data_IF_314176479456
#
_entry.id   IF_314176479456
#
_cell.length_a   1.000
_cell.length_b   1.000
_cell.length_c   1.000
_cell.angle_alpha   90.00
_cell.angle_beta   90.00
_cell.angle_gamma   90.00
#
_symmetry.space_group_name_H-M   'P 1'
#
loop_
_entity.id
_entity.type
_entity.pdbx_description
1 polymer ?
#
# COMPACT_ATOMS: atom_id res chain seq x y z
N UNK A 1 -6.96 42.20 -20.94
CA UNK A 1 -7.31 42.50 -19.56
C UNK A 1 -7.56 41.71 -18.37
N UNK A 2 -7.03 42.00 -17.82
CA UNK A 2 -7.38 40.56 -16.21
C UNK A 2 -8.80 41.81 -15.71
N UNK A 3 -9.63 41.15 -15.82
CA UNK A 3 -10.86 41.79 -15.30
C UNK A 3 -11.07 41.52 -13.76
N UNK A 4 -10.28 42.48 -12.88
CA UNK A 4 -10.27 42.37 -11.35
C UNK A 4 -12.17 42.48 -11.27
N UNK A 5 -12.68 41.93 -10.44
CA UNK A 5 -13.76 41.21 -9.86
C UNK A 5 -13.81 41.93 -8.86
N UNK A 6 -14.22 43.41 -9.02
CA UNK A 6 -14.76 44.58 -8.00
C UNK A 6 -15.43 43.75 -6.72
N UNK A 7 -14.79 44.04 -5.72
CA UNK A 7 -14.35 43.52 -4.01
C UNK A 7 -15.94 44.70 -4.03
N UNK A 8 -16.84 44.60 -4.02
CA UNK A 8 -18.40 44.99 -3.52
C UNK A 8 -17.89 44.33 -2.03
N UNK A 9 -18.21 45.14 -0.84
CA UNK A 9 -18.39 44.87 0.66
C UNK A 9 -19.18 43.60 0.99
N UNK A 10 -19.55 42.37 -0.15
CA UNK A 10 -20.45 41.41 0.04
C UNK A 10 -19.82 40.06 0.36
N UNK A 11 -19.75 39.84 1.59
CA UNK A 11 -19.27 38.45 2.02
C UNK A 11 -19.14 37.09 0.70
N UNK A 12 -17.82 36.59 0.58
CA UNK A 12 -17.09 35.91 -0.76
C UNK A 12 -18.24 34.95 -0.69
N UNK A 13 -18.74 34.35 0.51
CA UNK A 13 -19.91 33.13 0.29
C UNK A 13 -21.16 33.87 -0.24
N UNK A 14 -21.75 35.17 0.16
CA UNK A 14 -22.95 35.21 -0.73
C UNK A 14 -22.68 35.93 -1.68
N UNK A 15 -21.39 36.28 -2.64
CA UNK A 15 -20.74 36.41 -3.97
C UNK A 15 -20.92 35.32 -4.47
N UNK A 16 -20.14 34.20 -3.87
CA UNK A 16 -20.56 32.54 -4.57
C UNK A 16 -22.24 32.31 -4.72
N UNK A 17 -22.55 32.32 -4.00
CA UNK A 17 -24.37 32.23 -3.70
C UNK A 17 -24.71 33.01 -4.87
N UNK A 18 -24.77 34.04 -5.23
CA UNK A 18 -25.15 34.68 -6.13
C UNK A 18 -24.83 34.50 -7.40
N UNK A 19 -23.37 33.97 -8.02
CA UNK A 19 -22.63 34.04 -9.23
C UNK A 19 -23.51 32.07 -9.51
N UNK A 20 -23.83 31.24 -8.35
CA UNK A 20 -23.94 30.07 -8.41
C UNK A 20 -25.67 30.00 -8.94
N UNK A 21 -26.21 31.04 -8.45
CA UNK A 21 -27.51 30.81 -8.36
C UNK A 21 -27.82 31.69 -10.32
N UNK A 22 -27.31 32.39 -10.15
CA UNK A 22 -26.82 33.13 -11.87
C UNK A 22 -26.95 31.79 -13.13
N UNK A 23 -25.89 31.50 -12.55
CA UNK A 23 -25.08 30.72 -13.64
C UNK A 23 -26.23 28.63 -13.56
N UNK A 24 -26.63 28.63 -12.43
CA UNK A 24 -27.95 27.21 -12.17
C UNK A 24 -28.84 27.89 -13.14
N UNK A 25 -29.58 29.01 -13.15
CA UNK A 25 -30.89 29.49 -13.75
C UNK A 25 -30.55 29.92 -15.30
N UNK A 26 -29.49 30.04 -15.72
CA UNK A 26 -29.22 30.78 -16.95
C UNK A 26 -30.41 30.40 -18.22
N UNK A 27 -30.42 29.13 -18.54
CA UNK A 27 -31.30 28.55 -18.66
C UNK A 27 -33.16 28.86 -18.99
N UNK A 28 -33.15 29.27 -17.33
CA UNK A 28 -34.65 29.52 -16.74
C UNK A 28 -35.45 31.18 -17.52
N UNK A 29 -35.12 31.51 -18.18
CA UNK A 29 -35.45 33.24 -18.65
C UNK A 29 -35.63 34.16 -17.77
N UNK A 30 -35.35 35.15 -17.73
CA UNK A 30 -35.22 36.57 -16.16
C UNK A 30 -36.38 36.49 -15.80
N UNK A 31 -37.37 36.00 -16.55
CA UNK A 31 -38.59 35.72 -15.37
C UNK A 31 -38.60 35.25 -14.07
N UNK A 32 -38.05 33.98 -14.40
CA UNK A 32 -37.80 32.89 -13.25
C UNK A 32 -36.62 33.21 -12.60
N UNK A 33 -35.54 33.27 -13.43
CA UNK A 33 -34.19 33.25 -12.58
C UNK A 33 -34.34 34.65 -12.04
N UNK A 34 -34.72 35.51 -11.78
CA UNK A 34 -34.39 36.69 -11.03
C UNK A 34 -35.23 36.34 -9.67
N UNK A 35 -36.13 35.98 -9.81
CA UNK A 35 -36.89 36.12 -8.13
C UNK A 35 -36.36 34.80 -7.28
N UNK A 36 -35.63 33.43 -7.94
CA UNK A 36 -35.55 32.86 -7.45
C UNK A 36 -33.81 32.95 -7.44
N UNK A 37 -33.02 33.50 -8.09
CA UNK A 37 -32.06 33.86 -7.22
C UNK A 37 -31.96 35.08 -6.02
N UNK A 38 -32.52 35.80 -6.29
CA UNK A 38 -33.26 36.55 -5.11
C UNK A 38 -33.57 35.86 -3.74
N UNK A 39 -34.45 34.71 -4.20
CA UNK A 39 -34.81 34.08 -2.89
C UNK A 39 -33.81 33.48 -1.94
N UNK A 40 -32.64 32.73 -2.98
CA UNK A 40 -32.07 32.00 -2.48
C UNK A 40 -30.70 33.07 -1.43
N UNK A 41 -30.31 34.16 -2.29
CA UNK A 41 -29.54 35.35 -1.41
C UNK A 41 -29.96 35.61 -0.39
N UNK A 42 -31.40 35.79 -0.53
CA UNK A 42 -32.20 36.14 0.99
C UNK A 42 -31.95 35.18 1.95
N UNK A 43 -31.80 33.31 1.33
CA UNK A 43 -32.15 32.42 2.44
C UNK A 43 -30.51 32.52 2.77
N UNK A 44 -29.77 32.50 2.51
CA UNK A 44 -28.01 32.46 2.26
C UNK A 44 -27.76 33.44 3.73
N UNK A 45 -28.21 34.79 3.36
CA UNK A 45 -28.13 35.67 4.28
C UNK A 45 -28.49 35.92 5.41
N UNK A 46 -29.71 34.98 5.81
CA UNK A 46 -29.79 34.92 6.71
C UNK A 46 -29.70 33.73 8.04
N UNK A 47 -28.39 32.44 6.63
CA UNK A 47 -28.07 31.52 7.45
C UNK A 47 -26.33 32.06 8.39
N UNK A 48 -25.65 33.35 7.33
CA UNK A 48 -25.15 34.23 7.77
C UNK A 48 -25.20 34.48 9.31
N UNK A 49 -26.08 35.17 9.16
CA UNK A 49 -26.74 36.08 10.07
C UNK A 49 -27.00 35.25 11.38
N UNK A 50 -27.61 34.19 11.11
CA UNK A 50 -27.81 33.47 11.56
C UNK A 50 -26.68 32.50 12.59
N UNK A 51 -25.34 32.60 11.91
CA UNK A 51 -24.53 31.21 12.30
C UNK A 51 -24.59 30.01 11.96
N UNK A 52 -25.67 29.78 10.69
CA UNK A 52 -25.51 28.17 10.77
C UNK A 52 -25.04 27.60 9.31
N UNK A 53 -23.81 27.67 9.67
CA UNK A 53 -22.81 27.18 8.61
C UNK A 53 -23.22 25.88 7.67
N UNK A 54 -23.95 24.81 8.79
CA UNK A 54 -24.10 23.51 7.96
C UNK A 54 -25.31 24.07 7.05
N UNK A 55 -25.95 24.60 7.21
CA UNK A 55 -27.03 24.70 6.32
C UNK A 55 -26.61 25.62 5.23
N UNK A 56 -25.87 26.43 5.28
CA UNK A 56 -25.63 27.73 4.22
C UNK A 56 -24.35 26.99 3.07
N UNK A 57 -23.86 25.78 3.82
CA UNK A 57 -22.64 24.70 3.20
C UNK A 57 -24.08 23.73 2.22
N UNK A 58 -25.24 23.59 2.72
CA UNK A 58 -26.12 22.50 2.12
C UNK A 58 -26.60 23.28 1.15
N UNK A 59 -27.24 24.40 1.25
CA UNK A 59 -27.43 25.77 -0.20
C UNK A 59 -26.97 25.99 -1.03
N UNK A 60 -25.29 26.10 -0.85
CA UNK A 60 -23.79 26.41 -2.24
C UNK A 60 -23.78 25.09 -2.53
N UNK A 61 -23.87 23.88 -1.88
CA UNK A 61 -23.82 22.43 -2.61
C UNK A 61 -24.92 22.36 -3.44
N UNK A 62 -25.98 22.37 -3.09
CA UNK A 62 -27.43 22.50 -4.14
C UNK A 62 -26.98 22.96 -5.33
N UNK A 63 -27.09 24.11 -5.10
CA UNK A 63 -26.25 24.87 -6.77
C UNK A 63 -25.27 25.04 -7.39
N UNK A 64 -23.79 24.14 -6.81
CA UNK A 64 -23.20 23.85 -7.21
C UNK A 64 -23.14 22.64 -7.68
N UNK A 65 -24.16 21.73 -7.27
CA UNK A 65 -24.39 20.42 -8.20
C UNK A 65 -24.49 20.58 -9.62
N UNK A 66 -25.82 21.30 -9.34
CA UNK A 66 -26.40 21.89 -10.89
C UNK A 66 -25.19 22.18 -11.85
N UNK A 67 -24.20 23.18 -11.41
CA UNK A 67 -23.16 23.43 -12.31
C UNK A 67 -22.51 21.82 -12.68
N UNK A 68 -21.88 21.30 -11.73
CA UNK A 68 -21.18 20.05 -11.55
C UNK A 68 -21.97 19.37 -12.72
N UNK A 69 -23.78 18.81 -12.94
CA UNK A 69 -23.71 18.22 -14.41
C UNK A 69 -24.06 18.92 -15.68
N UNK A 70 -23.51 20.40 -15.58
CA UNK A 70 -23.76 20.94 -16.55
C UNK A 70 -22.45 20.36 -17.86
N UNK A 71 -23.65 20.22 -18.89
CA UNK A 71 -22.10 18.83 -19.98
C UNK A 71 -21.58 19.89 -20.89
N UNK A 72 -21.18 21.47 -20.66
CA UNK A 72 -20.64 22.18 -21.83
C UNK A 72 -20.41 23.78 -20.26
N UNK A 73 -19.25 23.39 -20.02
CA UNK A 73 -18.99 24.61 -19.07
C UNK A 73 -17.42 25.11 -19.86
N UNK A 74 -17.12 26.33 -19.86
CA UNK A 74 -15.99 26.49 -20.84
C UNK A 74 -14.60 26.50 -19.96
N UNK A 75 -13.39 27.25 -20.22
CA UNK A 75 -12.35 27.30 -19.59
C UNK A 75 -12.67 27.44 -18.29
N UNK A 76 -13.27 29.02 -19.06
CA UNK A 76 -13.49 30.19 -17.50
C UNK A 76 -14.69 29.42 -16.70
N UNK A 77 -15.81 28.74 -16.94
CA UNK A 77 -16.69 28.49 -15.97
C UNK A 77 -16.06 27.05 -15.48
N UNK A 78 -15.01 26.13 -16.04
CA UNK A 78 -14.53 25.21 -14.97
C UNK A 78 -13.42 25.97 -13.57
N UNK A 79 -12.67 27.10 -13.90
CA UNK A 79 -11.85 28.16 -13.06
C UNK A 79 -12.83 28.42 -12.16
N UNK A 80 -14.10 28.92 -12.73
CA UNK A 80 -14.97 29.66 -11.67
C UNK A 80 -15.39 28.44 -10.76
N UNK A 81 -15.79 27.64 -11.26
CA UNK A 81 -16.05 26.49 -10.44
C UNK A 81 -15.66 25.58 -9.35
N UNK A 82 -14.27 25.76 -9.67
CA UNK A 82 -12.76 25.30 -9.02
C UNK A 82 -13.25 26.59 -7.77
N UNK A 83 -13.11 27.82 -8.09
CA UNK A 83 -13.22 28.66 -7.26
C UNK A 83 -14.08 28.56 -6.16
N UNK A 84 -15.76 28.08 -6.93
CA UNK A 84 -16.54 28.18 -6.15
C UNK A 84 -16.82 26.88 -4.53
N UNK A 85 -16.11 26.33 -5.56
CA UNK A 85 -15.99 24.61 -4.53
C UNK A 85 -14.98 25.04 -3.23
N UNK A 86 -13.95 25.99 -3.76
CA UNK A 86 -12.98 26.41 -3.06
C UNK A 86 -13.33 27.01 -1.49
N UNK A 87 -14.20 27.94 -1.91
CA UNK A 87 -15.06 29.19 -0.91
C UNK A 87 -16.28 28.19 0.09
N UNK A 88 -16.70 26.98 -0.95
CA UNK A 88 -17.63 26.43 0.00
C UNK A 88 -16.65 25.12 1.03
N UNK A 89 -15.56 25.03 0.68
CA UNK A 89 -14.32 24.15 1.79
C UNK A 89 -14.21 25.08 2.61
N UNK A 90 -14.04 26.52 2.14
CA UNK A 90 -13.65 27.55 3.43
C UNK A 90 -14.74 27.79 4.75
N UNK A 91 -15.80 26.94 4.53
CA UNK A 91 -17.27 27.23 5.50
C UNK A 91 -16.41 26.30 6.37
N UNK A 92 -15.55 25.11 6.23
CA UNK A 92 -15.39 24.45 7.56
C UNK A 92 -14.62 25.50 8.40
N UNK A 93 -13.68 26.05 7.77
CA UNK A 93 -12.78 27.16 8.95
C UNK A 93 -13.52 28.18 9.64
N UNK A 94 -14.75 27.89 9.56
CA UNK A 94 -15.76 29.13 10.02
C UNK A 94 -16.67 28.34 11.13
N UNK A 95 -16.57 27.07 10.94
CA UNK A 95 -17.77 26.04 12.20
C UNK A 95 -17.13 26.66 13.60
N UNK A 96 -18.19 26.65 14.51
CA UNK A 96 -18.06 27.05 15.78
C UNK A 96 -16.98 25.56 16.55
N UNK A 97 -17.01 24.41 15.91
CA UNK A 97 -16.51 23.50 16.43
C UNK A 97 -15.81 22.14 16.07
N UNK A 98 -15.15 21.54 16.18
CA UNK A 98 -14.58 20.28 15.68
C UNK A 98 -15.45 19.14 14.91
N UNK A 99 -16.71 18.87 15.59
CA UNK A 99 -17.40 18.33 15.38
C UNK A 99 -18.42 19.00 13.93
N UNK A 100 -18.75 20.51 14.26
CA UNK A 100 -19.41 20.73 12.99
C UNK A 100 -18.85 20.98 11.67
N UNK A 101 -17.36 21.19 11.69
CA UNK A 101 -16.33 21.36 11.48
C UNK A 101 -16.47 19.77 10.12
N UNK A 102 -16.39 18.79 11.10
CA UNK A 102 -16.55 17.44 10.44
C UNK A 102 -18.26 17.12 9.55
N UNK A 103 -19.30 17.26 9.88
CA UNK A 103 -20.57 17.40 9.75
C UNK A 103 -20.26 18.00 8.00
N UNK A 104 -20.21 19.35 8.05
CA UNK A 104 -19.53 20.23 7.13
C UNK A 104 -18.79 19.30 6.09
N UNK A 105 -17.60 18.71 6.28
CA UNK A 105 -16.95 17.94 5.39
C UNK A 105 -17.47 16.98 5.20
N UNK A 106 -18.33 15.86 6.19
CA UNK A 106 -18.59 14.57 5.33
C UNK A 106 -19.52 15.48 4.35
N UNK A 107 -20.89 16.63 4.21
CA UNK A 107 -21.24 16.67 3.53
C UNK A 107 -21.01 17.43 2.37
N UNK A 108 -19.80 17.90 1.99
CA UNK A 108 -19.04 18.64 0.97
C UNK A 108 -18.34 16.76 0.50
N UNK A 109 -17.86 16.07 1.05
CA UNK A 109 -17.26 14.92 0.60
C UNK A 109 -18.43 14.12 -0.02
N UNK A 110 -19.90 13.66 0.58
CA UNK A 110 -21.04 12.99 -0.08
C UNK A 110 -21.26 13.74 -1.67
N UNK A 111 -21.38 14.93 -1.45
CA UNK A 111 -21.52 15.49 -2.75
C UNK A 111 -20.95 15.14 -3.88
N UNK A 112 -19.69 15.57 -3.17
CA UNK A 112 -18.49 15.09 -4.20
C UNK A 112 -18.32 13.72 -4.91
N UNK A 113 -19.03 13.27 -4.25
CA UNK A 113 -18.50 11.46 -4.44
C UNK A 113 -19.93 10.91 -5.08
N UNK A 114 -20.88 11.53 -5.21
CA UNK A 114 -21.98 10.95 -5.90
C UNK A 114 -22.54 10.59 -7.58
N UNK A 115 -21.38 11.46 -8.12
CA UNK A 115 -21.17 11.25 -9.70
C UNK A 115 -19.27 10.99 -10.10
N UNK A 116 -18.60 9.87 -9.77
CA UNK A 116 -17.66 10.13 -10.00
C UNK A 116 -16.94 10.03 -11.40
N UNK A 117 -18.09 9.89 -12.30
CA UNK A 117 -17.31 10.36 -13.72
C UNK A 117 -16.73 11.42 -14.07
N UNK A 118 -17.37 12.80 -13.62
CA UNK A 118 -17.38 14.15 -13.86
C UNK A 118 -16.50 14.67 -13.57
N UNK A 119 -15.77 14.84 -14.28
CA UNK A 119 -14.40 15.81 -13.80
C UNK A 119 -13.58 15.38 -12.48
N UNK A 120 -13.15 14.05 -12.42
CA UNK A 120 -12.78 13.41 -11.49
C UNK A 120 -11.39 14.11 -10.66
N UNK A 121 -10.73 14.55 -11.79
CA UNK A 121 -9.48 15.40 -11.41
C UNK A 121 -9.89 16.71 -10.63
N UNK A 122 -10.50 17.19 -11.19
CA UNK A 122 -11.04 18.51 -10.24
C UNK A 122 -11.55 18.41 -8.61
N UNK A 123 -12.50 17.14 -8.71
CA UNK A 123 -13.32 16.92 -7.65
C UNK A 123 -11.90 16.57 -6.75
N UNK A 124 -10.79 15.78 -7.21
CA UNK A 124 -10.04 15.17 -5.78
C UNK A 124 -8.98 16.34 -5.86
N UNK A 125 -8.89 17.31 -6.39
CA UNK A 125 -7.80 18.76 -6.21
C UNK A 125 -8.84 20.06 -5.10
N UNK A 126 -10.13 19.77 -5.09
CA UNK A 126 -11.10 19.85 -3.97
C UNK A 126 -11.20 19.32 -2.68
N UNK A 127 -11.23 18.18 -2.88
CA UNK A 127 -11.06 17.38 -1.83
C UNK A 127 -9.34 17.40 -0.87
N UNK A 128 -8.53 17.74 -1.36
CA UNK A 128 -6.99 17.66 -0.86
C UNK A 128 -6.95 19.23 -0.72
N UNK A 129 -7.94 20.10 -0.86
CA UNK A 129 -7.80 21.69 -0.35
C UNK A 129 -8.85 21.63 0.80
N UNK A 130 -9.73 20.74 0.81
CA UNK A 130 -10.48 20.19 2.07
C UNK A 130 -9.63 19.48 3.33
N UNK A 131 -8.84 18.99 2.50
CA UNK A 131 -8.13 17.98 3.66
C UNK A 131 -7.24 19.22 4.11
N UNK A 132 -6.81 19.69 3.64
CA UNK A 132 -5.79 20.78 4.12
C UNK A 132 -5.81 21.88 5.52
N UNK A 133 -7.59 22.07 4.90
CA UNK A 133 -8.18 23.35 6.14
C UNK A 133 -9.07 22.33 7.05
N UNK A 134 -9.36 20.90 7.33
CA UNK A 134 -9.30 20.77 8.14
C UNK A 134 -8.36 20.92 9.82
N UNK A 135 -8.77 20.72 10.53
CA UNK A 135 -7.84 20.64 11.92
C UNK A 135 -8.55 19.16 12.55
N UNK A 136 -8.96 18.56 12.38
CA UNK A 136 -9.71 17.37 12.97
C UNK A 136 -8.74 16.03 12.17
N UNK A 137 -7.86 14.97 12.84
CA UNK A 137 -7.23 13.87 12.11
C UNK A 137 -8.38 12.85 11.71
N UNK A 138 -9.27 12.75 12.37
CA UNK A 138 -10.62 11.60 11.70
C UNK A 138 -10.94 11.95 10.90
N UNK A 139 -10.94 13.25 10.11
CA UNK A 139 -11.70 14.24 9.22
C UNK A 139 -11.04 14.39 8.05
N UNK A 140 -9.46 14.41 8.30
CA UNK A 140 -8.79 14.21 7.52
C UNK A 140 -8.54 12.59 7.13
N UNK A 141 -8.58 11.74 7.43
CA UNK A 141 -8.58 10.42 7.12
C UNK A 141 -9.86 10.07 6.34
N UNK A 142 -10.67 10.59 6.51
CA UNK A 142 -12.26 10.49 6.11
C UNK A 142 -12.27 10.88 4.53
N UNK A 143 -12.00 12.49 4.27
CA UNK A 143 -11.60 13.08 3.32
C UNK A 143 -10.77 12.31 2.44
N UNK A 144 -9.25 11.76 2.91
CA UNK A 144 -8.52 10.90 2.06
C UNK A 144 -9.44 9.82 1.49
N UNK A 145 -10.18 9.54 2.08
CA UNK A 145 -10.13 8.12 1.52
C UNK A 145 -11.54 8.18 0.32
N UNK A 146 -12.35 8.97 0.67
CA UNK A 146 -13.33 9.60 0.14
C UNK A 146 -12.50 9.88 -1.78
N UNK A 147 -11.41 10.84 -1.44
CA UNK A 147 -10.18 11.13 -2.89
C UNK A 147 -10.25 9.83 -3.32
N UNK A 148 -9.58 8.85 -2.57
CA UNK A 148 -9.24 7.56 -2.86
C UNK A 148 -10.90 6.84 -3.44
N UNK A 149 -11.58 6.59 -3.59
CA UNK A 149 -12.74 6.14 -4.16
C UNK A 149 -13.20 7.13 -5.42
N UNK A 150 -12.85 8.42 -5.25
CA UNK A 150 -12.95 8.72 -6.87
C UNK A 150 -12.06 8.45 -7.73
N UNK A 151 -10.71 8.49 -7.17
CA UNK A 151 -9.37 8.05 -8.07
C UNK A 151 -9.95 6.41 -8.47
N UNK A 152 -10.46 5.95 -7.76
CA UNK A 152 -10.73 4.39 -8.71
C UNK A 152 -11.77 4.66 -9.47
N UNK A 153 -12.41 5.24 -9.60
CA UNK A 153 -13.30 5.89 -10.62
C UNK A 153 -12.75 6.52 -12.89
N UNK A 154 -11.65 6.59 -12.47
CA UNK A 154 -10.83 6.89 -13.90
C UNK A 154 -9.17 6.87 -13.74
N UNK A 155 -8.45 6.84 -14.52
CA UNK A 155 -7.26 6.46 -14.75
C UNK A 155 -6.45 7.82 -14.25
N UNK A 156 -6.88 8.81 -14.84
CA UNK A 156 -6.74 10.29 -14.70
C UNK A 156 -6.70 10.87 -13.13
N UNK A 157 -7.53 10.45 -12.23
CA UNK A 157 -7.82 10.74 -11.04
C UNK A 157 -6.67 9.52 -10.52
N UNK A 158 -6.78 8.58 -10.59
CA UNK A 158 -5.87 7.40 -9.79
C UNK A 158 -4.19 8.20 -10.31
N UNK A 159 -3.48 8.84 -11.35
CA UNK A 159 -2.30 9.18 -11.52
C UNK A 159 -2.24 10.88 -10.38
N UNK A 160 -3.11 11.72 -10.23
CA UNK A 160 -3.01 12.21 -9.02
C UNK A 160 -2.78 12.04 -8.07
N UNK A 161 -3.06 10.47 -7.32
CA UNK A 161 -3.10 10.42 -6.24
C UNK A 161 -1.90 9.35 -5.58
N UNK A 162 -1.60 8.06 -7.02
CA UNK A 162 -0.40 7.59 -6.79
C UNK A 162 1.28 7.91 -6.21
N UNK A 163 1.80 9.47 -6.09
CA UNK A 163 2.42 9.98 -5.21
C UNK A 163 2.75 10.03 -4.11
N UNK A 164 1.05 9.96 -4.00
CA UNK A 164 1.20 10.08 -2.11
C UNK A 164 0.98 8.68 -1.84
N UNK A 165 1.13 7.59 -2.14
CA UNK A 165 1.00 6.24 -1.37
C UNK A 165 2.48 6.03 -1.07
N UNK A 166 3.61 6.80 -1.60
CA UNK A 166 4.94 6.74 -0.36
C UNK A 166 4.83 6.88 0.87
N UNK A 167 4.03 7.87 1.43
CA UNK A 167 3.73 8.72 2.43
C UNK A 167 2.96 8.07 3.37
N UNK A 168 1.89 7.07 3.07
CA UNK A 168 0.70 6.67 3.71
C UNK A 168 0.88 5.98 4.64
N UNK A 169 2.13 4.97 5.11
CA UNK A 169 2.60 4.80 6.29
C UNK A 169 2.91 5.65 7.54
N UNK A 170 3.25 7.06 7.06
CA UNK A 170 3.58 8.30 7.86
C UNK A 170 1.89 8.94 7.91
N UNK A 171 1.10 8.90 7.28
CA UNK A 171 -0.42 9.29 7.26
C UNK A 171 -1.06 8.33 8.11
N UNK A 172 -1.17 6.46 7.94
CA UNK A 172 -1.71 6.07 9.05
C UNK A 172 -1.08 6.11 10.84
N UNK A 173 -0.10 6.24 11.04
CA UNK A 173 0.75 6.66 11.95
C UNK A 173 0.18 8.17 12.62
N UNK A 174 0.17 9.22 11.71
CA UNK A 174 -0.13 10.56 11.90
C UNK A 174 -1.60 10.52 12.32
N UNK A 175 -2.45 9.75 11.52
CA UNK A 175 -3.91 9.60 11.74
C UNK A 175 -4.13 9.09 13.21
N UNK A 176 -3.55 7.95 13.47
CA UNK A 176 -4.04 7.31 14.48
C UNK A 176 -5.00 6.31 14.63
N UNK A 177 -4.81 6.08 13.00
CA UNK A 177 -6.66 5.41 12.73
C UNK A 177 -6.59 3.95 13.20
N UNK A 178 -7.75 3.52 13.14
CA UNK A 178 -7.89 1.74 13.83
C UNK A 178 -7.34 0.87 12.59
N UNK A 179 -7.46 -0.54 13.14
CA UNK A 179 -7.03 -1.66 12.13
C UNK A 179 -8.64 -1.42 10.67
N UNK A 180 -9.37 -2.01 11.43
CA UNK A 180 -10.52 -1.31 10.47
C UNK A 180 -10.53 -0.45 9.07
N UNK A 181 -10.18 1.06 9.50
CA UNK A 181 -10.21 1.71 8.76
C UNK A 181 -8.61 1.77 8.00
N UNK A 182 -7.58 0.85 8.38
CA UNK A 182 -6.21 0.98 7.62
C UNK A 182 -6.87 -0.15 6.78
N UNK A 183 -7.35 -1.09 6.69
CA UNK A 183 -8.33 -2.51 5.85
C UNK A 183 -8.57 -1.56 4.88
N UNK A 184 -9.64 -0.74 4.88
CA UNK A 184 -10.59 -0.13 4.16
C UNK A 184 -9.48 0.88 2.99
N UNK A 185 -8.72 1.97 3.94
CA UNK A 185 -7.48 2.57 3.21
C UNK A 185 -6.71 1.37 2.39
N UNK A 186 -6.27 0.84 3.00
CA UNK A 186 -5.33 -0.38 2.00
C UNK A 186 -5.89 -0.92 0.88
N UNK A 187 -7.16 -1.48 0.77
CA UNK A 187 -7.88 -2.00 -0.07
C UNK A 187 -8.26 -0.89 -1.03
N UNK A 188 -8.42 0.67 -0.75
CA UNK A 188 -8.66 1.53 -2.11
C UNK A 188 -7.84 2.22 -2.64
N UNK A 189 -6.46 2.15 -1.91
CA UNK A 189 -4.96 1.95 -3.02
C UNK A 189 -4.50 0.64 -3.44
N UNK A 190 -4.91 -0.43 -2.93
CA UNK A 190 -4.53 -1.65 -4.04
C UNK A 190 -5.77 -2.41 -5.33
N UNK A 191 -7.25 -1.14 -4.95
CA UNK A 191 -7.89 -1.34 -6.04
C UNK A 191 -7.40 -0.51 -7.40
N UNK A 192 -7.00 0.72 -6.45
CA UNK A 192 -6.23 1.63 -7.79
C UNK A 192 -4.93 1.55 -8.60
N UNK A 193 -4.24 0.61 -7.53
CA UNK A 193 -3.11 0.20 -8.45
C UNK A 193 -2.70 -0.96 -8.99
N UNK A 194 -4.28 -1.65 -8.90
CA UNK A 194 -4.37 -2.79 -9.70
C UNK A 194 -4.53 -1.92 -11.73
N UNK A 195 -4.64 -1.64 -11.40
CA UNK A 195 -5.46 -0.96 -12.95
C UNK A 195 -3.93 0.13 -13.58
N UNK A 196 -2.91 0.24 -12.73
CA UNK A 196 -2.10 1.11 -12.85
C UNK A 196 -1.02 0.23 -13.48
N UNK A 197 -0.14 0.37 -14.85
CA UNK A 197 0.57 0.11 -15.60
C UNK A 197 1.56 0.17 -14.67
N UNK A 198 3.05 -1.03 -14.31
CA UNK A 198 4.22 -0.73 -13.85
C UNK A 198 4.11 -0.85 -12.35
N UNK A 199 2.99 -0.85 -11.46
CA UNK A 199 3.14 -0.72 -10.19
C UNK A 199 2.67 -2.03 -9.50
N UNK A 200 3.39 -3.04 -9.74
CA UNK A 200 3.06 -4.53 -9.44
C UNK A 200 3.39 -4.19 -8.40
N UNK A 201 4.94 -3.87 -7.92
CA UNK A 201 5.59 -4.08 -6.70
C UNK A 201 5.16 -3.47 -5.41
N UNK A 202 4.33 -2.33 -6.12
CA UNK A 202 4.02 -1.70 -4.80
C UNK A 202 2.63 -2.00 -4.70
N UNK A 203 1.83 -2.38 -5.69
CA UNK A 203 0.29 -3.52 -5.49
C UNK A 203 0.55 -4.35 -4.17
N UNK A 204 1.89 -5.49 -4.93
CA UNK A 204 2.14 -6.63 -3.66
C UNK A 204 2.18 -6.19 -2.57
N UNK A 205 2.76 -4.69 -2.54
CA UNK A 205 3.94 -4.15 -0.98
C UNK A 205 2.20 -3.74 0.16
N UNK A 206 1.43 -3.17 -0.72
CA UNK A 206 -0.13 -2.91 -0.23
C UNK A 206 -0.64 -4.23 0.55
N UNK A 207 -0.77 -5.25 -0.54
CA UNK A 207 -1.63 -6.71 0.26
C UNK A 207 -1.08 -6.95 0.76
N UNK A 208 0.38 -6.99 0.85
CA UNK A 208 1.24 -7.62 1.93
C UNK A 208 0.99 -6.67 3.89
N UNK A 209 0.85 -5.71 3.52
CA UNK A 209 0.02 -4.56 4.58
C UNK A 209 -1.25 -4.79 4.74
N UNK A 210 -2.24 -4.98 3.95
CA UNK A 210 -3.61 -5.24 3.75
C UNK A 210 -3.91 -6.70 4.75
N UNK A 211 -3.42 -7.74 4.74
CA UNK A 211 -3.24 -9.11 4.89
C UNK A 211 -3.16 -9.35 6.62
N UNK A 212 -2.29 -8.52 6.75
CA UNK A 212 -2.02 -8.95 8.27
C UNK A 212 -2.68 -7.75 9.30
N UNK A 213 -3.63 -6.87 8.86
CA UNK A 213 -4.40 -6.60 9.70
C UNK A 213 -5.39 -7.25 9.92
N UNK A 214 -5.78 -8.40 9.31
CA UNK A 214 -7.25 -9.40 9.95
C UNK A 214 -6.17 -10.11 11.34
N UNK A 215 -6.69 -9.94 12.43
CA UNK A 215 -6.40 -11.00 13.57
C UNK A 215 -6.96 -11.72 13.56
N UNK A 216 -7.81 -12.59 13.32
CA UNK A 216 -8.35 -14.06 13.03
C UNK A 216 -9.21 -13.88 14.31
N UNK A 217 -9.31 -13.13 14.83
CA UNK A 217 -10.62 -12.55 16.19
C UNK A 217 -12.22 -13.31 15.72
N UNK A 218 -12.87 -13.57 16.17
CA UNK A 218 -14.25 -14.31 15.97
C UNK A 218 -15.01 -12.68 15.40
N UNK A 219 -15.04 -11.61 15.36
CA UNK A 219 -15.78 -10.33 15.23
C UNK A 219 -14.88 -10.30 13.82
N UNK A 220 -13.74 -10.50 13.06
CA UNK A 220 -13.58 -10.22 11.79
C UNK A 220 -13.72 -11.44 11.03
N UNK A 221 -14.75 -12.45 11.31
CA UNK A 221 -14.58 -13.99 10.53
C UNK A 221 -15.25 -13.31 9.04
N UNK A 222 -16.30 -12.56 8.96
CA UNK A 222 -17.34 -11.97 7.83
C UNK A 222 -15.90 -11.13 7.39
N UNK A 223 -15.38 -10.21 7.73
CA UNK A 223 -14.43 -9.78 6.82
C UNK A 223 -13.04 -10.18 6.45
N UNK A 224 -12.51 -11.19 6.71
CA UNK A 224 -11.71 -12.60 6.54
C UNK A 224 -12.40 -12.79 5.29
N UNK A 225 -13.99 -13.58 5.34
CA UNK A 225 -14.20 -14.04 4.17
C UNK A 225 -14.44 -13.24 3.02
N UNK A 226 -14.51 -12.07 3.40
CA UNK A 226 -14.62 -11.23 2.10
C UNK A 226 -12.69 -10.64 1.75
N UNK A 227 -11.79 -10.93 1.96
CA UNK A 227 -10.70 -11.05 1.65
C UNK A 227 -9.87 -11.73 0.89
N UNK A 228 -10.66 -13.15 0.65
CA UNK A 228 -10.34 -13.77 -0.26
C UNK A 228 -9.77 -13.94 -1.66
N UNK A 229 -10.15 -12.53 -1.75
CA UNK A 229 -10.16 -12.13 -3.41
C UNK A 229 -8.61 -11.47 -3.74
N UNK A 230 -8.37 -10.78 -2.25
CA UNK A 230 -7.34 -9.75 -2.49
C UNK A 230 -6.18 -10.95 -1.96
N UNK A 231 -6.55 -12.15 -1.28
CA UNK A 231 -5.54 -12.93 -0.59
C UNK A 231 -5.07 -13.95 -1.84
N UNK A 232 -5.93 -14.51 -2.90
CA UNK A 232 -5.61 -14.64 -3.95
C UNK A 232 -4.70 -14.08 -4.80
N UNK A 233 -5.24 -12.80 -4.89
CA UNK A 233 -4.39 -11.91 -5.76
C UNK A 233 -2.84 -11.46 -5.49
N UNK A 234 -2.80 -11.53 -4.10
CA UNK A 234 -1.12 -11.54 -3.48
C UNK A 234 -0.62 -12.55 -3.76
N UNK A 235 -1.54 -13.60 -3.99
CA UNK A 235 -0.45 -14.99 -3.72
C UNK A 235 -0.39 -15.49 -5.40
N UNK A 236 -0.80 -14.66 -6.25
CA UNK A 236 -0.90 -15.01 -8.00
C UNK A 236 0.09 -13.90 -8.23
N UNK A 237 -0.15 -12.75 -7.64
CA UNK A 237 1.41 -11.61 -7.67
C UNK A 237 2.50 -11.64 -7.18
N UNK A 238 2.56 -12.40 -6.11
CA UNK A 238 3.72 -13.41 -5.29
C UNK A 238 4.12 -14.23 -6.60
N UNK A 239 3.94 -15.14 -7.38
CA UNK A 239 3.92 -16.25 -8.37
C UNK A 239 4.61 -15.13 -9.49
N UNK A 240 4.17 -14.54 -9.59
CA UNK A 240 4.45 -13.72 -10.80
C UNK A 240 5.41 -13.04 -11.06
N UNK A 241 5.75 -12.39 -9.82
CA UNK A 241 6.76 -11.36 -9.59
C UNK A 241 8.32 -12.44 -9.69
N UNK A 242 8.98 -11.80 -10.46
CA UNK A 242 10.43 -12.30 -10.51
C UNK A 242 11.22 -12.33 -9.76
N UNK A 243 11.56 -11.35 -8.99
CA UNK A 243 12.32 -10.61 -7.64
C UNK A 243 11.83 -10.98 -6.22
N UNK A 244 10.51 -11.33 -6.15
CA UNK A 244 10.45 -11.63 -4.62
C UNK A 244 10.45 -13.20 -4.65
N UNK A 245 11.37 -13.41 -3.35
CA UNK A 245 11.36 -15.05 -3.25
C UNK A 245 11.03 -15.34 -1.63
N UNK A 246 11.10 -14.28 -1.02
CA UNK A 246 10.36 -14.77 0.38
C UNK A 246 9.29 -13.88 0.70
N UNK A 247 8.53 -14.84 1.51
CA UNK A 247 6.88 -14.16 1.41
C UNK A 247 6.24 -15.45 2.87
N UNK A 248 6.10 -14.62 3.86
CA UNK A 248 5.09 -14.69 5.24
C UNK A 248 3.71 -14.84 4.69
N UNK A 249 2.80 -14.94 4.10
CA UNK A 249 1.60 -15.00 3.44
C UNK A 249 1.09 -16.59 4.21
N UNK A 250 1.83 -17.55 4.46
CA UNK A 250 1.14 -18.57 4.99
C UNK A 250 0.88 -18.69 6.28
N UNK A 251 1.25 -18.10 6.85
CA UNK A 251 0.52 -17.69 8.27
C UNK A 251 -0.33 -16.34 8.91
N UNK A 252 -1.00 -15.94 7.71
CA UNK A 252 -1.62 -14.82 7.43
C UNK A 252 -3.08 -15.93 7.96
N UNK A 253 -4.04 -15.29 9.16
CA UNK A 253 -5.55 -16.02 9.15
C UNK A 253 -6.84 -15.82 7.30
N UNK A 254 -6.38 -14.31 6.86
CA UNK A 254 -6.86 -14.01 5.72
C UNK A 254 -6.26 -15.10 4.52
N UNK A 255 -5.34 -15.78 4.52
CA UNK A 255 -4.65 -16.60 3.55
C UNK A 255 -4.80 -18.06 4.30
N UNK A 256 -4.71 -18.37 5.38
CA UNK A 256 -5.11 -19.15 5.74
C UNK A 256 -6.24 -20.38 5.67
N UNK A 257 -7.74 -19.39 5.23
CA UNK A 257 -8.75 -19.65 5.07
C UNK A 257 -8.61 -20.42 4.30
N UNK A 258 -8.22 -19.76 2.44
CA UNK A 258 -8.21 -20.69 1.26
C UNK A 258 -8.02 -21.76 1.26
N UNK A 259 -7.62 -22.48 2.27
CA UNK A 259 -7.14 -24.03 2.69
C UNK A 259 -8.14 -24.49 2.75
N UNK A 260 -9.72 -23.90 3.64
CA UNK A 260 -10.89 -24.65 3.10
C UNK A 260 -11.95 -24.28 2.08
N UNK A 261 -11.71 -23.51 1.13
CA UNK A 261 -12.08 -22.55 0.14
C UNK A 261 -11.85 -23.45 -1.11
N UNK A 262 -13.17 -24.28 -1.66
CA UNK A 262 -12.89 -25.34 -2.70
C UNK A 262 -12.44 -24.47 -4.16
N UNK A 263 -13.45 -23.05 -4.23
CA UNK A 263 -12.26 -22.54 -5.28
C UNK A 263 -10.81 -21.88 -5.25
N UNK A 264 -10.35 -21.08 -4.43
CA UNK A 264 -9.15 -20.90 -4.12
C UNK A 264 -8.35 -21.80 -3.58
N UNK A 265 -8.56 -22.93 -3.11
CA UNK A 265 -7.56 -24.07 -2.46
C UNK A 265 -6.66 -24.22 -3.52
N UNK A 266 -6.73 -24.39 -4.63
CA UNK A 266 -5.38 -24.57 -5.75
C UNK A 266 -4.30 -23.80 -5.78
N UNK A 267 -5.07 -22.12 -5.65
CA UNK A 267 -4.02 -21.13 -4.96
C UNK A 267 -3.18 -21.44 -3.74
N UNK A 268 -3.87 -21.95 -2.30
CA UNK A 268 -3.39 -21.49 -1.63
C UNK A 268 -2.21 -23.03 -1.37
N UNK A 269 -2.72 -24.31 -2.21
CA UNK A 269 -1.72 -25.60 -2.52
C UNK A 269 -0.78 -24.81 -3.24
N UNK A 270 -0.48 -23.83 -4.38
CA UNK A 270 0.45 -23.13 -4.88
C UNK A 270 1.08 -22.37 -4.66
N UNK A 271 1.09 -21.56 -3.77
CA UNK A 271 1.72 -20.71 -2.21
C UNK A 271 2.53 -21.76 -1.63
N UNK A 272 2.11 -22.81 -1.04
CA UNK A 272 2.36 -23.88 -0.09
C UNK A 272 3.81 -24.43 -0.95
N UNK A 273 3.38 -24.88 -2.54
CA UNK A 273 4.50 -25.51 -3.40
C UNK A 273 5.73 -24.18 -3.62
N UNK A 274 5.53 -23.29 -3.86
CA UNK A 274 6.45 -22.13 -3.56
C UNK A 274 7.31 -22.04 -2.24
N UNK A 275 6.89 -22.28 -1.77
CA UNK A 275 7.18 -21.16 -0.12
C UNK A 275 7.78 -23.09 0.42
N UNK A 276 7.13 -24.33 0.87
CA UNK A 276 7.94 -25.57 1.47
C UNK A 276 8.43 -26.61 0.14
N UNK A 277 7.89 -26.50 -1.23
CA UNK A 277 8.06 -27.65 -2.26
C UNK A 277 9.37 -27.33 -2.86
N UNK A 278 9.20 -28.22 -3.64
CA UNK A 278 10.33 -28.38 -4.29
C UNK A 278 9.45 -28.45 -6.27
N UNK A 279 10.85 -28.62 -6.97
CA UNK A 279 10.14 -28.21 -8.56
C UNK A 279 9.29 -29.17 -8.85
N UNK A 280 9.83 -30.95 -8.51
CA UNK A 280 8.84 -31.73 -9.42
C UNK A 280 7.34 -31.99 -8.61
N UNK A 281 7.36 -31.59 -7.35
CA UNK A 281 5.96 -30.76 -7.03
C UNK A 281 5.23 -29.94 -7.59
N UNK A 282 5.59 -29.40 -7.96
CA UNK A 282 5.19 -27.48 -9.00
C UNK A 282 4.77 -28.68 -10.30
N UNK A 283 5.53 -29.24 -11.07
CA UNK A 283 5.45 -30.29 -12.46
C UNK A 283 3.95 -30.60 -11.92
N UNK A 284 4.13 -31.68 -11.19
CA UNK A 284 2.97 -32.55 -10.85
C UNK A 284 1.28 -31.66 -10.24
N UNK A 285 1.68 -30.44 -10.05
CA UNK A 285 0.41 -29.57 -10.00
C UNK A 285 0.13 -28.80 -11.08
N UNK A 286 1.06 -28.49 -11.93
CA UNK A 286 0.82 -28.22 -12.94
C UNK A 286 -0.09 -29.08 -14.11
N UNK A 287 0.37 -30.34 -13.82
CA UNK A 287 -0.15 -30.63 -15.50
C UNK A 287 -1.61 -31.53 -15.02
N UNK A 288 -1.88 -31.25 -12.80
CA UNK A 288 -3.26 -31.45 -12.61
C UNK A 288 -4.05 -29.84 -13.00
N UNK A 289 -3.22 -28.61 -13.39
CA UNK A 289 -3.93 -27.58 -12.53
C UNK A 289 -3.84 -26.75 -14.14
N UNK A 290 -3.02 -26.87 -15.04
CA UNK A 290 -2.82 -26.16 -15.87
C UNK A 290 -3.85 -24.97 -16.76
N UNK A 291 -4.92 -25.21 -17.08
CA UNK A 291 -6.02 -24.48 -17.16
C UNK A 291 -5.81 -23.32 -16.07
N UNK A 292 -6.08 -23.95 -14.52
CA UNK A 292 -6.58 -22.57 -13.87
C UNK A 292 -5.33 -21.85 -13.68
N UNK A 293 -3.92 -22.30 -14.05
CA UNK A 293 -2.68 -21.47 -13.80
C UNK A 293 -2.95 -20.34 -15.08
N UNK A 294 -3.49 -20.67 -16.29
CA UNK A 294 -3.54 -19.90 -17.80
C UNK A 294 -4.50 -19.32 -17.13
N UNK A 295 -5.77 -19.19 -16.88
CA UNK A 295 -6.63 -18.33 -16.33
C UNK A 295 -6.40 -17.11 -15.32
N UNK A 296 -5.00 -17.47 -14.51
CA UNK A 296 -4.51 -16.18 -13.39
C UNK A 296 -3.64 -15.62 -14.62
N UNK A 297 -3.70 -15.98 -15.51
CA UNK A 297 -2.19 -15.59 -16.44
C UNK A 297 -0.71 -15.41 -15.92
N UNK A 298 -0.41 -16.91 -15.36
CA UNK A 298 0.44 -17.33 -15.30
C UNK A 298 1.76 -18.40 -16.26
N UNK A 299 2.59 -17.49 -16.34
CA UNK A 299 3.46 -18.38 -17.52
C UNK A 299 4.55 -19.05 -16.86
N UNK A 300 4.08 -20.50 -17.79
CA UNK A 300 4.64 -21.22 -17.00
C UNK A 300 6.25 -21.27 -16.86
N UNK A 301 6.78 -21.15 -18.05
CA UNK A 301 8.36 -20.89 -18.25
C UNK A 301 8.99 -20.00 -16.77
N UNK A 302 8.44 -19.03 -16.70
CA UNK A 302 8.26 -17.73 -15.57
C UNK A 302 8.30 -18.53 -14.47
N UNK A 303 7.43 -18.81 -13.83
CA UNK A 303 6.77 -20.16 -12.58
C UNK A 303 8.45 -21.15 -12.58
N UNK A 304 8.52 -22.10 -13.70
CA UNK A 304 9.67 -23.23 -13.24
C UNK A 304 10.78 -22.44 -13.34
N UNK A 305 10.82 -20.89 -14.10
CA UNK A 305 12.50 -20.13 -13.72
C UNK A 305 12.57 -19.76 -12.20
N UNK A 306 11.20 -19.45 -11.55
CA UNK A 306 11.21 -18.86 -10.03
C UNK A 306 11.80 -20.57 -9.39
N UNK A 307 10.60 -21.14 -9.80
CA UNK A 307 10.84 -22.68 -8.99
C UNK A 307 12.09 -23.46 -8.68
N UNK A 308 12.83 -23.17 -10.12
CA UNK A 308 14.15 -23.91 -9.83
C UNK A 308 15.38 -23.36 -8.70
N UNK A 309 15.18 -22.00 -9.22
CA UNK A 309 16.02 -20.59 -8.29
C UNK A 309 15.97 -21.04 -6.76
N UNK A 310 14.12 -21.26 -6.52
CA UNK A 310 13.42 -21.71 -5.17
C UNK A 310 14.00 -22.85 -4.67
N UNK A 311 14.21 -24.16 -5.40
CA UNK A 311 14.37 -25.00 -5.09
C UNK A 311 16.13 -25.14 -4.96
N UNK A 312 16.81 -24.55 -5.54
CA UNK A 312 18.40 -24.05 -5.23
C UNK A 312 18.14 -23.71 -3.69
N UNK A 313 17.41 -22.35 -3.03
CA UNK A 313 17.69 -21.82 -2.00
C UNK A 313 17.08 -23.06 -1.00
N UNK A 314 16.36 -23.65 -1.48
CA UNK A 314 16.33 -24.95 -0.30
C UNK A 314 17.26 -25.88 0.03
N UNK A 315 17.58 -26.26 -1.22
CA UNK A 315 19.31 -26.83 -1.25
C UNK A 315 19.77 -26.33 -0.19
N UNK A 316 20.42 -24.84 -0.67
CA UNK A 316 21.26 -24.45 0.07
C UNK A 316 21.42 -23.78 1.70
N UNK A 317 19.86 -24.42 2.09
CA UNK A 317 19.60 -23.87 3.73
C UNK A 317 19.51 -25.63 4.09
N UNK A 318 19.90 -26.48 3.82
CA UNK A 318 19.60 -28.19 4.46
C UNK A 318 20.86 -28.44 4.19
N UNK A 319 21.89 -28.14 3.19
CA UNK A 319 23.48 -28.68 3.11
C UNK A 319 24.32 -27.61 3.92
N UNK A 320 25.08 -28.61 4.60
CA UNK A 320 26.19 -27.46 5.37
C UNK A 320 27.21 -26.39 5.00
N UNK A 321 26.81 -25.79 4.12
CA UNK A 321 27.57 -24.72 3.12
C UNK A 321 28.00 -25.57 2.01
N UNK A 322 27.85 -26.97 1.58
CA UNK A 322 28.84 -27.26 0.29
C UNK A 322 27.56 -27.89 -0.64
N UNK A 323 27.06 -27.45 -1.64
CA UNK A 323 26.56 -28.83 -2.83
C UNK A 323 27.58 -28.97 -3.33
N UNK A 324 27.06 -30.67 -3.83
CA UNK A 324 27.51 -30.98 -4.96
C UNK A 324 26.66 -31.06 -6.41
N UNK A 325 27.28 -31.00 -7.23
CA UNK A 325 26.30 -30.47 -8.43
C UNK A 325 25.29 -31.75 -8.50
N UNK A 326 25.45 -32.79 -8.49
CA UNK A 326 24.72 -34.07 -8.43
C UNK A 326 23.66 -33.60 -7.86
N UNK A 327 23.42 -33.23 -6.60
CA UNK A 327 22.14 -32.77 -5.85
C UNK A 327 21.41 -31.59 -6.52
N UNK A 328 22.46 -30.57 -7.52
CA UNK A 328 21.47 -29.51 -8.10
C UNK A 328 20.89 -29.85 -8.92
N UNK A 329 21.62 -30.64 -10.04
CA UNK A 329 20.92 -31.31 -10.94
C UNK A 329 19.97 -31.91 -11.38
N UNK A 330 19.48 -32.73 -10.20
CA UNK A 330 18.73 -33.57 -9.75
C UNK A 330 17.61 -32.69 -9.27
N UNK A 331 17.58 -31.93 -8.46
CA UNK A 331 16.71 -31.00 -7.85
C UNK A 331 15.84 -29.73 -8.78
N UNK A 332 16.79 -29.58 -9.75
CA UNK A 332 16.43 -28.49 -10.87
C UNK A 332 15.59 -29.02 -12.11
N UNK A 333 16.03 -30.64 -12.64
CA UNK A 333 15.94 -31.11 -13.52
C UNK A 333 16.57 -30.60 -15.31
N UNK A 334 17.96 -30.18 -14.56
CA UNK A 334 18.90 -29.96 -15.62
C UNK A 334 20.04 -30.39 -16.01
N UNK A 335 20.41 -30.23 -16.71
CA UNK A 335 22.23 -30.89 -17.73
C UNK A 335 23.01 -30.32 -17.38
N UNK A 336 23.89 -31.19 -16.36
CA UNK A 336 25.03 -30.32 -16.10
C UNK A 336 25.73 -29.33 -16.46
N UNK A 337 25.97 -28.89 -17.85
CA UNK A 337 26.65 -27.61 -18.33
C UNK A 337 25.49 -26.79 -18.00
N UNK A 338 24.35 -26.65 -17.66
CA UNK A 338 23.65 -25.49 -16.73
C UNK A 338 23.77 -25.14 -15.67
N UNK A 339 24.25 -25.72 -14.79
CA UNK A 339 24.24 -25.70 -13.56
C UNK A 339 24.97 -24.04 -12.59
N UNK A 340 26.03 -23.72 -13.81
CA UNK A 340 26.82 -22.38 -13.59
C UNK A 340 26.10 -21.54 -13.74
N UNK A 341 25.07 -21.61 -15.06
CA UNK A 341 24.18 -20.37 -15.66
C UNK A 341 22.85 -20.47 -14.42
N UNK A 342 22.41 -21.65 -13.61
CA UNK A 342 21.79 -21.06 -12.89
C UNK A 342 21.99 -20.63 -11.25
N UNK A 343 23.30 -20.91 -11.12
CA UNK A 343 24.13 -20.18 -9.90
C UNK A 343 24.80 -19.17 -9.96
N UNK A 344 24.89 -18.45 -11.44
CA UNK A 344 25.16 -17.21 -11.89
C UNK A 344 23.70 -16.53 -11.75
N UNK A 345 22.59 -16.93 -11.65
CA UNK A 345 21.42 -16.55 -12.12
C UNK A 345 20.82 -16.28 -10.87
N UNK A 346 21.17 -16.75 -9.82
CA UNK A 346 20.75 -16.70 -8.18
C UNK A 346 21.88 -15.56 -7.43
N UNK A 347 22.89 -15.91 -7.78
CA UNK A 347 23.23 -14.81 -7.16
C UNK A 347 22.99 -13.14 -8.02
N UNK A 348 22.69 -13.17 -9.27
CA UNK A 348 22.58 -11.67 -10.12
C UNK A 348 21.07 -11.37 -9.30
N UNK A 349 20.34 -12.70 -8.68
CA UNK A 349 19.14 -11.92 -8.12
C UNK A 349 19.51 -11.75 -6.77
N UNK A 350 20.34 -12.29 -6.24
CA UNK A 350 20.81 -11.64 -4.51
C UNK A 350 20.30 -12.48 -4.04
N UNK A 351 19.54 -13.11 -4.23
CA UNK A 351 19.13 -14.52 -3.44
C UNK A 351 20.32 -15.41 -2.84
N UNK A 352 21.63 -15.42 -3.10
CA UNK A 352 22.05 -16.96 -3.10
C UNK A 352 23.82 -16.13 -2.82
N UNK A 353 24.38 -15.95 -1.94
CA UNK A 353 25.97 -15.57 -2.44
C UNK A 353 27.00 -16.91 -2.14
N UNK A 354 27.69 -17.85 -3.16
CA UNK A 354 28.49 -18.60 -3.51
C UNK A 354 29.49 -18.50 -4.03
N UNK A 355 30.61 -19.21 -3.40
CA UNK A 355 31.58 -19.73 -4.73
C UNK A 355 31.56 -20.94 -5.20
N UNK A 356 31.73 -20.99 -6.54
CA UNK A 356 31.75 -22.47 -7.32
C UNK A 356 33.56 -23.34 -7.02
N UNK A 357 33.61 -24.17 -6.88
CA UNK A 357 34.87 -25.21 -7.29
C UNK A 357 34.57 -25.94 -8.23
N UNK A 358 34.62 -25.85 -9.32
CA UNK A 358 34.45 -26.64 -11.00
C UNK A 358 35.33 -27.57 -10.91
N UNK A 359 36.58 -27.96 -10.49
CA UNK A 359 37.05 -29.17 -10.30
C UNK A 359 37.13 -29.93 -9.46
N UNK A 360 36.11 -29.56 -8.36
CA UNK A 360 35.45 -30.72 -7.36
C UNK A 360 33.69 -30.67 -6.98
N UNK A 361 33.42 -29.95 -8.34
CA UNK A 361 32.14 -30.29 -9.18
C UNK A 361 31.29 -29.94 -7.48
N UNK A 362 31.45 -28.88 -6.54
CA UNK A 362 30.81 -28.17 -5.52
C UNK A 362 30.64 -26.85 -5.58
N UNK A 363 29.53 -26.78 -4.54
CA UNK A 363 29.27 -25.09 -4.75
C UNK A 363 29.51 -24.95 -3.22
N UNK A 364 30.37 -23.59 -3.04
CA UNK A 364 30.24 -23.26 -1.27
C UNK A 364 29.35 -22.16 -0.95
N UNK A 365 28.71 -22.30 -0.49
CA UNK A 365 27.70 -21.17 -0.25
C UNK A 365 27.75 -20.67 1.42
N UNK A 366 28.42 -19.45 0.51
CA UNK A 366 28.33 -18.46 1.79
C UNK A 366 27.27 -17.77 2.79
N UNK A 367 26.03 -17.40 2.18
CA UNK A 367 25.22 -16.90 2.28
C UNK A 367 23.61 -17.44 1.22
N UNK A 368 22.82 -17.88 2.10
CA UNK A 368 21.44 -17.98 1.31
C UNK A 368 19.84 -17.07 2.12
N UNK A 369 19.38 -16.80 0.81
CA UNK A 369 18.22 -16.08 1.57
C UNK A 369 16.65 -17.58 1.93
N UNK A 370 16.27 -17.11 3.06
CA UNK A 370 15.15 -18.21 3.53
C UNK A 370 13.83 -18.29 2.67
N UNK A 371 13.18 -18.93 2.08
CA UNK A 371 11.99 -18.61 1.85
C UNK A 371 10.73 -18.48 2.71
N UNK A 372 11.03 -18.58 3.55
CA UNK A 372 9.99 -18.82 5.21
C UNK A 372 11.40 -18.53 6.24
N UNK A 373 10.54 -17.57 7.20
CA UNK A 373 11.76 -17.55 8.64
C UNK A 373 10.42 -17.82 9.60
N UNK A 374 10.84 -18.86 9.99
CA UNK A 374 9.53 -19.46 11.23
C UNK A 374 10.89 -19.70 12.73
N UNK A 375 10.22 -20.50 13.45
CA UNK A 375 10.58 -20.83 14.93
C UNK A 375 12.22 -21.53 14.85
N UNK A 376 12.14 -22.65 13.97
CA UNK A 376 13.55 -23.42 13.87
C UNK A 376 14.27 -22.30 13.45
N UNK A 377 14.38 -21.57 12.55
CA UNK A 377 15.56 -20.32 12.01
C UNK A 377 15.92 -19.62 13.03
N UNK A 378 14.65 -19.20 14.11
CA UNK A 378 14.82 -18.23 15.25
C UNK A 378 16.14 -18.83 16.77
N UNK A 379 15.52 -20.36 16.53
CA UNK A 379 16.07 -20.92 17.77
C UNK A 379 17.37 -21.11 16.59
N UNK A 380 18.25 -21.72 15.23
CA UNK A 380 19.34 -21.78 15.01
C UNK A 380 19.59 -20.14 15.21
N UNK A 381 18.95 -18.94 14.87
CA UNK A 381 20.14 -17.98 14.88
C UNK A 381 20.22 -17.21 16.70
N UNK A 382 19.47 -18.10 17.33
CA UNK A 382 19.43 -17.79 18.94
C UNK A 382 20.83 -18.57 19.61
N UNK A 383 20.84 -19.75 18.70
CA UNK A 383 22.56 -20.89 19.39
C UNK A 383 23.67 -19.93 18.48
N UNK A 384 23.77 -19.27 17.66
CA UNK A 384 24.77 -18.77 16.60
C UNK A 384 25.19 -17.70 17.74
N UNK A 385 24.27 -16.73 18.19
CA UNK A 385 24.28 -15.71 18.72
C UNK A 385 24.78 -15.67 20.19
N UNK A 386 24.24 -16.94 20.65
CA UNK A 386 24.77 -17.46 21.87
C UNK A 386 26.33 -17.75 22.00
N UNK A 387 26.73 -18.56 21.25
CA UNK A 387 27.62 -18.96 20.77
C UNK A 387 28.99 -17.74 20.34
N UNK A 388 28.32 -16.93 19.80
CA UNK A 388 29.04 -15.49 19.46
C UNK A 388 29.48 -14.71 20.30
N UNK A 389 28.05 -14.54 21.27
CA UNK A 389 28.74 -14.08 22.76
C UNK A 389 29.79 -14.74 23.76
N UNK A 390 29.59 -15.83 23.40
CA UNK A 390 30.72 -16.81 24.66
C UNK A 390 32.19 -16.28 23.52
N UNK A 391 32.28 -16.37 22.49
CA UNK A 391 33.68 -15.97 21.49
C UNK A 391 33.83 -14.63 22.21
N UNK A 392 32.97 -13.55 21.87
CA UNK A 392 33.35 -12.31 22.42
C UNK A 392 33.79 -12.07 23.76
N UNK A 393 33.16 -12.90 24.89
CA UNK A 393 33.64 -12.82 26.19
C UNK A 393 34.69 -13.42 26.21
N UNK A 394 35.11 -14.25 25.65
CA UNK A 394 36.32 -15.45 25.98
C UNK A 394 37.52 -14.29 25.27
N UNK A 395 37.28 -13.88 23.92
CA UNK A 395 38.55 -12.49 23.81
C UNK A 395 38.55 -11.37 24.67
N UNK A 396 37.73 -10.78 25.32
CA UNK A 396 37.52 -9.85 26.13
C UNK A 396 38.56 -10.39 27.44
N UNK A 397 37.94 -11.53 28.09
CA UNK A 397 38.55 -12.29 29.10
C UNK A 397 40.29 -12.39 28.85
N UNK A 398 40.52 -12.67 27.77
CA UNK A 398 42.31 -13.29 27.24
C UNK A 398 42.82 -11.55 27.24
N UNK A 399 42.10 -10.82 26.89
CA UNK A 399 42.68 -9.08 26.66
C UNK A 399 43.11 -8.62 28.21
N UNK A 400 41.63 -9.00 28.57
CA UNK A 400 42.57 -8.44 29.99
C UNK A 400 43.05 -9.56 30.79
N UNK A 401 43.60 -10.76 31.13
CA UNK A 401 44.07 -11.33 31.70
C UNK A 401 45.60 -11.05 31.08
N UNK A 402 45.73 -10.62 29.79
CA UNK A 402 46.95 -10.39 29.20
C UNK A 402 47.83 -8.65 29.53
N UNK A 403 46.50 -7.85 29.92
CA UNK A 403 46.87 -6.55 30.36
C UNK A 403 46.85 -6.98 31.95
N UNK A 404 47.09 -7.72 32.91
CA UNK A 404 47.32 -7.64 34.50
C UNK A 404 49.02 -8.32 34.08
N UNK A 405 48.98 -9.51 32.75
CA UNK A 405 50.33 -9.98 33.30
C UNK A 405 51.29 -9.06 32.87
N UNK A 406 51.17 -7.75 31.82
CA UNK A 406 51.97 -6.62 31.36
C UNK A 406 52.55 -5.61 32.76
N UNK A 407 51.32 -5.62 33.29
CA UNK A 407 51.27 -4.58 34.53
C UNK A 407 52.17 -5.51 35.72
N UNK A 408 51.83 -6.80 35.72
CA UNK A 408 52.64 -7.77 36.80
C UNK A 408 54.09 -8.25 36.42
N UNK A 409 54.31 -8.04 34.97
CA UNK A 409 55.71 -8.28 34.47
C UNK A 409 56.43 -6.92 34.89
N UNK A 410 56.37 -5.64 34.60
CA UNK A 410 56.98 -4.63 35.04
C UNK A 410 56.83 -4.41 36.41
N UNK A 411 56.24 -5.03 37.22
CA UNK A 411 56.64 -4.81 38.93
C UNK A 411 57.08 -5.80 39.22
N UNK A 412 57.61 -7.11 38.89
CA UNK A 412 58.14 -8.14 38.97
C UNK A 412 59.89 -7.52 38.59
N UNK A 413 59.81 -6.89 37.14
CA UNK A 413 61.03 -5.98 36.96
C UNK A 413 61.79 -5.17 37.77
N UNK A 414 60.73 -4.19 38.58
CA UNK A 414 61.52 -3.12 39.10
C UNK A 414 61.72 -3.75 40.62
N UNK A 415 61.90 -5.26 40.89
CA UNK A 415 62.20 -5.53 42.23
C UNK A 415 63.25 -6.83 42.16
N UNK A 416 63.98 -7.03 41.37
CA UNK A 416 65.42 -7.47 40.73
C UNK A 416 66.33 -6.34 40.51
N UNK A 417 66.53 -5.24 40.96
CA UNK A 417 67.56 -4.66 40.30
C UNK A 417 67.88 -3.78 42.02
N UNK A 418 68.75 -4.66 42.50
CA UNK A 418 69.15 -4.42 43.95
C UNK A 418 69.97 -2.49 43.93
#
# INVERSE_FOLDING_TARGET
MATIVNTTEEEPMLAVVRSTAELAWADGGAEVADPEVARLCAEAQQHVLAGRWLDMATLMLASADLLLLAPRLSDKAAADLECTLTVICNLVTKAGSEDEALEIAKLICAKLTHQPGEKPTLRIKVLFSLYNLLPSLSGKALVYRKALELAAAGKAAADCVVPTFKNIDAFVAYWGIGKPEQRDLFLAVTRILKDQKGMTKEYFKFLNKYLPTFDGSADDADAIGAAKEEAAAAIIEFVKSSDLYQCDLLDMPAVAQLEKDEKYQPVYELLKIFLTQRLESYLAFQTANSTLLQGYGLVHEECITKMRLMSLLDLSGHCSGEIPYSAITKALEINDDEVEYWIVKAISSKILDCKVDQLNQLVIVSRHTARVFGMPQWQSLRSKLGVWRGNIANAINTIQANKVTEDGGQGMQGLMIR
#
